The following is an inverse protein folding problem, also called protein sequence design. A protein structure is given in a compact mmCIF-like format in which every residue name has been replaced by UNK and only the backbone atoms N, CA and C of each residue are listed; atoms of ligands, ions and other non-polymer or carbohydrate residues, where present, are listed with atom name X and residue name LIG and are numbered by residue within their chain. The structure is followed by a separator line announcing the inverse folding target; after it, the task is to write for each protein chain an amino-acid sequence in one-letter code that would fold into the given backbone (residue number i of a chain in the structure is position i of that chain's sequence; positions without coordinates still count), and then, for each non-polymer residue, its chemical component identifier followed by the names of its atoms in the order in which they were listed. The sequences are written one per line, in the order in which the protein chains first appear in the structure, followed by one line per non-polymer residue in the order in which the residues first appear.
data_IF_791876230059
#
_entry.id   IF_791876230059
#
_cell.length_a   1.000
_cell.length_b   1.000
_cell.length_c   1.000
_cell.angle_alpha   90.00
_cell.angle_beta   90.00
_cell.angle_gamma   90.00
#
_symmetry.space_group_name_H-M   'P 1'
#
loop_
_entity.id
_entity.type
_entity.pdbx_description
1 polymer ?
#
# COMPACT_ATOMS: atom_id res chain seq x y z
N UNK A 1 0.52 19.55 -21.62
CA UNK A 1 0.12 18.67 -20.34
C UNK A 1 0.99 19.11 -19.06
N UNK A 2 0.60 18.46 -18.04
CA UNK A 2 1.00 18.96 -16.95
C UNK A 2 1.29 17.28 -16.61
N UNK A 3 2.43 17.16 -16.32
CA UNK A 3 3.08 15.97 -15.23
C UNK A 3 4.09 16.43 -14.08
N UNK A 4 3.72 15.21 -12.80
CA UNK A 4 4.47 15.40 -11.77
C UNK A 4 5.75 14.50 -11.83
N UNK A 5 6.14 15.58 -11.25
CA UNK A 5 8.05 14.80 -11.09
C UNK A 5 8.29 14.48 -9.47
N UNK A 6 8.83 12.98 -8.89
CA UNK A 6 9.36 12.50 -8.02
C UNK A 6 10.92 12.47 -8.27
N UNK A 7 11.99 12.99 -7.33
CA UNK A 7 13.49 12.80 -7.31
C UNK A 7 13.58 11.75 -5.77
N UNK A 8 14.28 10.40 -6.04
CA UNK A 8 15.16 9.97 -5.12
C UNK A 8 16.60 10.79 -4.88
N UNK A 9 17.20 11.02 -4.39
CA UNK A 9 18.45 11.93 -4.16
C UNK A 9 19.67 10.73 -4.08
N UNK A 10 19.37 10.09 -3.54
CA UNK A 10 20.55 8.63 -2.98
C UNK A 10 19.92 7.21 -3.21
N UNK A 11 20.62 6.21 -3.88
CA UNK A 11 20.27 5.08 -4.06
C UNK A 11 19.80 4.14 -2.48
N UNK A 12 18.29 3.76 -2.66
CA UNK A 12 17.55 3.16 -1.85
C UNK A 12 16.95 4.63 -0.78
N UNK A 13 16.54 5.63 -0.76
CA UNK A 13 15.86 6.63 -0.86
C UNK A 13 14.96 6.79 -1.15
N UNK A 14 13.69 7.14 -0.65
CA UNK A 14 12.04 7.09 -1.34
C UNK A 14 11.82 8.10 -2.63
N UNK A 15 11.29 8.34 -3.57
CA UNK A 15 11.16 9.13 -4.37
C UNK A 15 10.19 10.22 -3.83
N UNK A 16 10.28 11.41 -3.61
CA UNK A 16 9.83 12.47 -3.05
C UNK A 16 9.13 13.57 -4.47
N UNK A 17 8.33 14.02 -4.16
CA UNK A 17 7.37 14.65 -4.68
C UNK A 17 8.25 16.04 -4.82
N UNK A 18 8.76 16.62 -6.21
CA UNK A 18 9.58 18.17 -6.71
C UNK A 18 9.21 18.88 -7.35
N UNK A 19 7.98 18.39 -7.68
CA UNK A 19 7.23 19.48 -8.50
C UNK A 19 6.52 19.19 -10.36
N UNK A 20 6.50 20.33 -10.64
CA UNK A 20 5.76 19.47 -11.93
C UNK A 20 6.44 20.20 -13.11
N UNK A 21 6.21 19.84 -14.70
CA UNK A 21 6.55 20.03 -15.64
C UNK A 21 5.09 20.27 -17.04
N UNK A 22 5.37 21.21 -17.42
CA UNK A 22 4.32 21.18 -18.69
C UNK A 22 4.99 20.76 -20.08
N UNK A 23 5.15 19.47 -20.70
CA UNK A 23 5.08 18.72 -21.59
C UNK A 23 4.03 18.60 -22.97
N UNK A 24 4.28 18.10 -24.08
CA UNK A 24 3.47 17.87 -24.79
C UNK A 24 3.23 15.82 -24.72
N UNK A 25 4.53 15.31 -24.59
CA UNK A 25 4.53 13.95 -24.61
C UNK A 25 5.65 13.23 -23.52
N UNK A 26 5.85 12.27 -23.15
CA UNK A 26 6.54 11.81 -22.14
C UNK A 26 8.19 11.94 -22.32
N UNK A 27 8.58 11.83 -23.53
CA UNK A 27 10.16 12.18 -24.24
C UNK A 27 10.48 13.38 -23.23
N UNK A 28 9.58 14.65 -23.87
CA UNK A 28 9.77 16.05 -23.72
C UNK A 28 9.94 16.30 -22.23
N UNK A 29 9.02 15.50 -21.16
CA UNK A 29 8.39 15.41 -20.00
C UNK A 29 9.70 14.85 -19.29
N UNK A 30 10.47 14.09 -19.83
CA UNK A 30 11.51 13.34 -18.92
C UNK A 30 12.78 14.83 -19.30
N UNK A 31 12.92 14.86 -20.29
CA UNK A 31 14.15 15.92 -20.34
C UNK A 31 13.82 17.64 -19.77
N UNK A 32 12.40 17.78 -20.00
CA UNK A 32 12.42 18.68 -19.05
C UNK A 32 12.49 19.09 -16.99
N UNK A 33 12.11 17.32 -17.14
CA UNK A 33 12.24 17.07 -15.69
C UNK A 33 13.46 16.98 -14.99
N UNK A 34 14.81 16.69 -16.14
CA UNK A 34 16.13 16.44 -16.03
C UNK A 34 17.00 17.87 -15.62
N UNK A 35 16.17 19.28 -16.57
CA UNK A 35 16.88 20.29 -17.02
C UNK A 35 16.89 20.88 -15.16
N UNK A 36 15.13 20.78 -15.18
CA UNK A 36 14.72 21.47 -14.03
C UNK A 36 15.15 21.05 -12.08
N UNK A 37 14.48 19.90 -12.21
CA UNK A 37 14.81 19.30 -11.22
C UNK A 37 16.05 18.28 -10.63
N UNK A 38 16.97 17.92 -11.58
CA UNK A 38 18.21 17.53 -11.57
C UNK A 38 19.58 18.18 -11.97
N UNK A 39 19.33 19.03 -12.73
CA UNK A 39 20.80 19.80 -12.98
C UNK A 39 21.55 20.41 -12.16
N UNK A 40 21.14 21.09 -10.91
CA UNK A 40 21.92 21.40 -9.78
C UNK A 40 21.84 20.50 -7.94
N UNK A 41 21.17 19.78 -8.47
CA UNK A 41 20.94 19.05 -7.49
C UNK A 41 21.22 17.89 -7.65
N UNK A 42 21.59 17.03 -6.42
CA UNK A 42 22.06 15.33 -6.43
C UNK A 42 20.82 14.66 -6.69
N UNK A 43 20.83 14.24 -7.70
CA UNK A 43 19.87 13.13 -8.48
C UNK A 43 20.01 11.92 -8.59
N UNK A 44 20.11 10.71 -8.07
CA UNK A 44 19.67 9.63 -8.29
C UNK A 44 18.45 8.82 -9.55
N UNK A 45 17.99 8.87 -9.27
CA UNK A 45 16.36 8.88 -9.85
C UNK A 45 15.85 9.64 -10.06
N UNK A 46 15.08 9.92 -11.39
CA UNK A 46 13.22 10.69 -11.58
C UNK A 46 11.94 9.57 -11.84
N UNK A 47 11.44 9.96 -11.46
CA UNK A 47 9.81 9.54 -12.02
C UNK A 47 8.91 10.59 -12.51
N UNK A 48 8.62 10.09 -13.54
CA UNK A 48 7.51 11.21 -14.63
C UNK A 48 6.37 11.34 -14.44
N UNK A 49 5.19 11.33 -14.34
CA UNK A 49 4.48 10.62 -14.19
C UNK A 49 2.80 11.27 -15.05
N UNK A 50 2.28 11.86 -16.28
CA UNK A 50 0.74 12.20 -16.22
C UNK A 50 0.04 12.66 -15.09
N UNK A 51 -0.05 13.94 -14.46
CA UNK A 51 -1.01 14.57 -13.69
C UNK A 51 -2.25 13.22 -13.77
N UNK A 52 -3.08 13.59 -14.94
CA UNK A 52 -4.34 12.93 -14.69
C UNK A 52 -3.98 11.49 -14.42
N UNK A 53 -3.06 10.77 -14.37
CA UNK A 53 -2.87 9.07 -13.94
C UNK A 53 -2.83 9.39 -12.55
N UNK A 54 -2.40 10.41 -11.87
CA UNK A 54 -2.47 10.38 -10.30
C UNK A 54 -3.94 10.76 -9.89
N UNK A 55 -4.09 9.77 -8.87
CA UNK A 55 -5.60 9.71 -8.31
C UNK A 55 -5.40 9.90 -6.27
N UNK A 56 -6.04 9.96 -5.63
CA UNK A 56 -6.07 10.68 -4.12
C UNK A 56 -7.44 9.73 -4.04
N UNK A 57 -6.96 9.30 -2.44
CA UNK A 57 -7.77 8.47 -1.63
C UNK A 57 -7.89 9.56 -0.43
N UNK A 58 -8.52 10.39 0.07
CA UNK A 58 -8.93 11.74 0.97
C UNK A 58 -9.08 10.60 2.35
N UNK A 59 -8.87 10.83 3.66
CA UNK A 59 -9.37 10.55 4.70
C UNK A 59 -10.60 9.94 5.02
N UNK A 60 -11.40 11.03 4.68
CA UNK A 60 -13.25 10.80 4.86
C UNK A 60 -13.50 9.91 3.97
N UNK A 61 -13.15 9.45 2.57
CA UNK A 61 -13.39 8.43 1.65
C UNK A 61 -12.66 7.07 1.81
N UNK A 62 -11.13 7.06 2.50
CA UNK A 62 -10.76 6.20 3.05
C UNK A 62 -11.06 5.10 3.92
N UNK A 63 -11.27 3.96 3.77
CA UNK A 63 -11.55 3.01 4.54
C UNK A 63 -9.76 2.29 5.14
N UNK A 64 -8.98 3.19 5.71
CA UNK A 64 -7.68 2.84 5.98
C UNK A 64 -7.90 1.72 7.07
N UNK A 65 -7.90 0.70 7.11
CA UNK A 65 -7.94 -0.16 7.98
C UNK A 65 -8.45 -1.44 8.27
N UNK A 66 -7.48 -2.29 7.89
CA UNK A 66 -8.13 -4.13 8.09
C UNK A 66 -8.44 -3.70 9.55
N UNK A 67 -9.48 -4.16 10.52
CA UNK A 67 -10.28 -4.86 11.27
C UNK A 67 -9.35 -5.95 11.90
N UNK A 68 -8.05 -6.34 11.50
CA UNK A 68 -7.27 -7.28 12.20
C UNK A 68 -6.45 -6.90 13.10
N UNK A 69 -7.49 -7.68 13.99
CA UNK A 69 -6.39 -7.77 15.46
C UNK A 69 -4.94 -7.77 15.50
N UNK A 70 -3.85 -7.25 15.93
CA UNK A 70 -2.42 -7.54 15.87
C UNK A 70 -1.49 -7.76 17.09
N UNK A 71 -3.12 -8.47 17.49
CA UNK A 71 -2.03 -8.73 19.01
C UNK A 71 -1.33 -9.86 18.74
N UNK A 72 -1.53 -10.81 17.73
CA UNK A 72 -0.49 -11.68 17.29
C UNK A 72 1.21 -11.35 17.42
N UNK A 73 1.35 -10.06 17.02
CA UNK A 73 2.45 -9.03 16.80
C UNK A 73 3.27 -9.19 18.10
N UNK A 74 2.73 -9.13 19.09
CA UNK A 74 2.66 -9.23 20.39
C UNK A 74 3.32 -10.61 21.25
N UNK A 75 4.37 -10.19 21.86
CA UNK A 75 4.84 -11.67 22.50
C UNK A 75 3.81 -11.92 23.92
N UNK A 76 3.77 -11.16 24.49
CA UNK A 76 3.27 -10.97 25.66
C UNK A 76 1.33 -11.55 25.26
N UNK A 77 0.51 -11.56 24.32
CA UNK A 77 -0.46 -11.55 24.27
C UNK A 77 -1.33 -12.89 24.01
N UNK A 78 0.12 -14.37 23.83
CA UNK A 78 -0.36 -15.77 23.69
C UNK A 78 -0.91 -16.30 24.73
N UNK A 79 -0.52 -15.40 25.97
CA UNK A 79 -0.24 -16.12 27.56
C UNK A 79 -1.87 -15.61 28.12
N UNK A 80 -2.54 -14.88 27.51
CA UNK A 80 -4.07 -14.55 28.04
C UNK A 80 -5.09 -14.80 26.67
N UNK A 81 -4.94 -15.53 25.71
CA UNK A 81 -6.04 -15.02 24.60
C UNK A 81 -7.28 -16.58 25.34
N UNK A 82 -8.60 -15.57 25.78
CA UNK A 82 -9.67 -16.70 25.69
C UNK A 82 -10.06 -16.83 24.20
N UNK A 83 -10.76 -18.11 24.31
CA UNK A 83 -11.05 -18.35 22.92
C UNK A 83 -12.37 -17.32 22.60
N UNK A 84 -12.81 -16.16 22.89
CA UNK A 84 -13.49 -15.48 22.43
C UNK A 84 -13.24 -14.63 21.57
N UNK A 85 -11.66 -14.40 21.79
CA UNK A 85 -10.80 -13.68 21.40
C UNK A 85 -10.50 -13.60 19.57
N UNK A 86 -11.22 -14.47 19.10
CA UNK A 86 -11.30 -14.67 17.32
C UNK A 86 -12.47 -15.31 17.12
N UNK A 87 -13.75 -14.43 17.04
CA UNK A 87 -14.99 -15.30 16.50
C UNK A 87 -14.64 -15.83 15.38
N UNK A 88 -13.54 -15.52 14.23
CA UNK A 88 -13.27 -15.71 13.02
C UNK A 88 -13.07 -17.43 13.05
N UNK A 89 -12.00 -17.72 14.31
CA UNK A 89 -11.63 -19.05 14.79
C UNK A 89 -12.77 -20.01 15.02
N UNK A 90 -13.72 -19.23 15.94
CA UNK A 90 -14.43 -20.15 16.64
C UNK A 90 -15.82 -20.30 15.09
N UNK A 91 -15.88 -19.87 14.34
CA UNK A 91 -16.96 -20.15 13.58
C UNK A 91 -16.75 -21.19 12.17
N UNK A 92 -14.72 -21.05 12.06
CA UNK A 92 -15.00 -21.58 11.23
C UNK A 92 -14.45 -23.37 12.15
N UNK A 93 -14.50 -23.28 13.45
CA UNK A 93 -13.99 -24.51 13.74
C UNK A 93 -15.08 -25.02 14.02
N UNK A 94 -16.66 -24.49 14.22
CA UNK A 94 -18.17 -24.67 13.87
C UNK A 94 -18.36 -25.74 12.62
N UNK A 95 -17.64 -24.57 11.67
CA UNK A 95 -18.46 -25.36 10.15
C UNK A 95 -17.43 -26.87 9.50
N UNK A 96 -15.82 -27.00 10.25
CA UNK A 96 -15.55 -27.95 10.15
C UNK A 96 -16.11 -29.25 11.35
N UNK A 97 -16.28 -28.70 12.51
CA UNK A 97 -17.13 -29.89 12.99
C UNK A 97 -18.75 -30.39 12.07
N UNK A 98 -19.63 -29.11 12.15
CA UNK A 98 -20.45 -29.75 10.77
C UNK A 98 -20.18 -30.57 9.23
N UNK A 99 -18.98 -30.25 9.34
CA UNK A 99 -18.85 -30.67 7.87
C UNK A 99 -18.43 -32.23 8.22
N UNK A 100 -17.64 -32.45 9.46
CA UNK A 100 -17.02 -33.70 10.33
C UNK A 100 -18.52 -35.00 10.18
N UNK A 101 -19.48 -34.37 11.20
CA UNK A 101 -20.95 -35.17 11.34
C UNK A 101 -21.43 -35.38 9.98
N UNK A 102 -21.32 -34.00 9.37
CA UNK A 102 -22.05 -34.56 8.20
C UNK A 102 -21.37 -36.04 6.92
N UNK A 103 -19.90 -36.02 7.28
CA UNK A 103 -19.22 -36.74 6.36
C UNK A 103 -19.29 -38.20 7.50
N UNK A 104 -19.39 -38.37 8.40
CA UNK A 104 -19.78 -39.68 9.21
C UNK A 104 -21.25 -39.88 9.22
N UNK A 105 -22.14 -39.02 9.14
CA UNK A 105 -23.72 -39.08 8.81
C UNK A 105 -23.61 -39.97 7.28
N UNK A 106 -22.58 -39.84 6.42
CA UNK A 106 -22.70 -40.55 5.07
C UNK A 106 -21.98 -41.70 4.56
N UNK A 107 -21.46 -42.71 5.72
CA UNK A 107 -20.74 -43.74 5.73
C UNK A 107 -21.91 -44.57 6.85
#
# INVERSE_FOLDING_TARGET
MIWEVFRQEKKGDYHKHCGNVHAPDREMALMFAEIQHARRMHANSLWVVPQAEIAEVDAEEASFGGTTDKAFRWAMTYNDIDASFAQEVADSEKEQEKAAKTREAQI
#
